data_IF_661591183157
#
_entry.id   IF_661591183157
#
_cell.length_a   1.000
_cell.length_b   1.000
_cell.length_c   1.000
_cell.angle_alpha   90.00
_cell.angle_beta   90.00
_cell.angle_gamma   90.00
#
_symmetry.space_group_name_H-M   'P 1'
#
loop_
_entity.id
_entity.type
_entity.pdbx_description
1 polymer ?
#
# COMPACT_ATOMS: atom_id res chain seq x y z
N UNK A 1 -26.16 24.89 9.68
CA UNK A 1 -26.30 23.73 8.60
C UNK A 1 -24.87 23.82 7.64
N UNK A 2 -23.79 24.69 7.72
CA UNK A 2 -22.69 23.92 7.08
C UNK A 2 -21.75 23.11 7.48
N UNK A 3 -21.84 23.01 8.86
CA UNK A 3 -21.25 21.61 9.20
C UNK A 3 -21.49 20.12 8.75
N UNK A 4 -22.52 19.74 8.34
CA UNK A 4 -23.24 18.76 7.52
C UNK A 4 -22.53 18.54 6.34
N UNK A 5 -22.45 19.61 5.64
CA UNK A 5 -21.85 19.49 3.89
C UNK A 5 -20.53 19.14 3.79
N UNK A 6 -19.78 19.60 4.80
CA UNK A 6 -18.36 19.60 4.70
C UNK A 6 -18.19 17.71 5.09
N UNK A 7 -18.97 17.31 6.38
CA UNK A 7 -18.68 16.02 6.58
C UNK A 7 -18.99 15.40 5.31
N UNK A 8 -19.90 15.33 4.55
CA UNK A 8 -20.68 14.53 3.58
C UNK A 8 -19.21 14.64 2.35
N UNK A 9 -19.29 15.79 2.39
CA UNK A 9 -18.06 15.75 1.06
C UNK A 9 -16.75 15.62 1.87
N UNK A 10 -16.15 15.50 3.00
CA UNK A 10 -15.03 14.83 3.56
C UNK A 10 -15.31 13.13 3.06
N UNK A 11 -16.12 12.58 3.68
CA UNK A 11 -16.71 10.79 3.90
C UNK A 11 -16.50 10.27 2.16
N UNK A 12 -17.04 11.31 0.87
CA UNK A 12 -16.86 11.00 -0.73
C UNK A 12 -15.55 10.99 -0.68
N UNK A 13 -15.04 12.18 -0.49
CA UNK A 13 -13.33 11.86 -1.30
C UNK A 13 -12.68 10.84 -0.21
N UNK A 14 -12.95 10.29 0.92
CA UNK A 14 -12.29 8.83 1.64
C UNK A 14 -12.87 8.11 0.29
N UNK A 15 -13.83 7.93 0.24
CA UNK A 15 -14.37 6.73 -0.26
C UNK A 15 -14.13 6.96 -1.60
N UNK A 16 -13.67 7.84 -2.04
CA UNK A 16 -12.75 8.31 -3.27
C UNK A 16 -11.58 7.60 -3.59
N UNK A 17 -11.30 8.03 -2.78
CA UNK A 17 -9.80 7.43 -2.81
C UNK A 17 -9.29 6.19 -2.26
N UNK A 18 -9.76 5.78 -1.69
CA UNK A 18 -10.06 4.09 -0.93
C UNK A 18 -10.09 3.39 -2.40
N UNK A 19 -11.33 4.01 -2.85
CA UNK A 19 -11.62 3.31 -4.22
C UNK A 19 -10.30 3.32 -5.43
N UNK A 20 -9.57 4.42 -5.33
CA UNK A 20 -9.14 4.64 -6.34
C UNK A 20 -7.69 3.33 -6.31
N UNK A 21 -7.24 3.40 -4.66
CA UNK A 21 -6.43 2.34 -4.07
C UNK A 21 -6.72 1.10 -4.39
N UNK A 22 -7.53 0.70 -4.57
CA UNK A 22 -7.78 -1.10 -4.39
C UNK A 22 -7.84 -0.69 -5.81
N UNK A 23 -8.19 -0.01 -6.67
CA UNK A 23 -8.05 -0.22 -8.47
C UNK A 23 -6.90 -0.08 -8.95
N UNK A 24 -5.89 0.74 -8.27
CA UNK A 24 -4.68 0.58 -8.36
C UNK A 24 -3.88 -0.86 -7.51
N UNK A 25 -4.49 -1.47 -6.97
CA UNK A 25 -3.79 -2.77 -6.53
C UNK A 25 -4.65 -3.99 -7.22
N UNK A 26 -5.61 -4.04 -7.32
CA UNK A 26 -5.92 -4.39 -8.96
C UNK A 26 -5.14 -4.62 -10.19
N UNK A 27 -5.21 -3.48 -10.65
CA UNK A 27 -4.50 -3.07 -11.76
C UNK A 27 -2.97 -3.77 -11.79
N UNK A 28 -2.67 -3.39 -10.57
CA UNK A 28 -1.02 -4.46 -9.49
C UNK A 28 -0.90 -5.73 -10.40
N UNK A 29 -1.70 -6.55 -9.23
CA UNK A 29 -1.82 -7.84 -9.84
C UNK A 29 -2.51 -8.20 -11.05
N UNK A 30 -3.50 -7.52 -11.80
CA UNK A 30 -3.27 -7.77 -13.20
C UNK A 30 -1.65 -7.60 -14.52
N UNK A 31 -0.79 -6.06 -13.68
CA UNK A 31 -0.21 -6.26 -14.58
C UNK A 31 1.49 -7.28 -14.11
N UNK A 32 1.02 -7.83 -12.55
CA UNK A 32 2.02 -8.59 -12.39
C UNK A 32 1.76 -9.94 -13.04
N UNK A 33 0.32 -10.26 -12.71
CA UNK A 33 0.14 -11.75 -13.06
C UNK A 33 -0.10 -12.51 -14.51
N UNK A 34 -0.68 -11.01 -15.24
CA UNK A 34 -1.22 -11.42 -16.68
C UNK A 34 0.35 -11.00 -17.45
N UNK A 35 -0.09 -12.24 -18.74
CA UNK A 35 0.65 -11.88 -19.67
C UNK A 35 0.84 -10.63 -20.52
N UNK A 36 0.00 -9.36 -20.42
CA UNK A 36 0.11 -8.36 -20.90
C UNK A 36 0.88 -7.39 -21.39
N UNK A 37 1.08 -6.79 -20.45
CA UNK A 37 2.73 -5.80 -19.78
C UNK A 37 4.29 -6.84 -20.23
N UNK A 38 4.37 -7.89 -20.61
CA UNK A 38 5.40 -8.44 -20.26
C UNK A 38 6.58 -8.13 -21.94
N UNK A 39 5.66 -7.40 -22.47
CA UNK A 39 6.63 -6.91 -23.43
C UNK A 39 7.60 -5.93 -23.82
N UNK A 40 8.54 -5.72 -24.36
CA UNK A 40 9.66 -4.17 -24.10
C UNK A 40 8.94 -2.91 -24.67
N UNK A 41 9.48 -1.79 -23.63
CA UNK A 41 8.97 -1.02 -23.80
C UNK A 41 9.65 -0.24 -25.55
N UNK A 42 10.97 -0.53 -25.04
CA UNK A 42 11.35 0.22 -26.67
C UNK A 42 12.55 -0.79 -27.47
N UNK A 43 12.82 -1.07 -28.71
CA UNK A 43 13.46 -1.78 -29.21
C UNK A 43 15.03 -2.16 -28.83
N UNK A 44 15.38 -1.35 -27.87
CA UNK A 44 17.01 -1.75 -26.85
C UNK A 44 16.54 -2.79 -26.32
N UNK A 45 15.49 -3.05 -25.89
CA UNK A 45 15.05 -4.06 -24.61
C UNK A 45 15.71 -3.72 -23.13
N UNK A 46 15.72 -2.31 -23.11
CA UNK A 46 16.33 -2.22 -21.83
C UNK A 46 15.63 -2.38 -20.35
N UNK A 47 14.16 -2.10 -20.56
CA UNK A 47 13.05 -2.74 -19.54
C UNK A 47 11.65 -3.77 -20.15
N UNK A 48 10.86 -4.05 -19.40
CA UNK A 48 9.38 -4.32 -19.63
C UNK A 48 8.66 -3.72 -19.13
N UNK A 49 7.42 -3.63 -20.12
CA UNK A 49 6.51 -2.64 -19.43
C UNK A 49 5.84 -2.44 -18.18
N UNK A 50 5.67 -4.57 -17.55
CA UNK A 50 5.27 -4.90 -16.26
C UNK A 50 6.41 -3.64 -15.41
N UNK A 51 7.70 -3.89 -15.34
CA UNK A 51 8.44 -3.44 -14.44
C UNK A 51 8.21 -1.32 -14.57
N UNK A 52 8.22 -1.24 -16.04
CA UNK A 52 8.00 0.15 -15.71
C UNK A 52 6.63 0.75 -15.11
N UNK A 53 5.57 -0.03 -15.46
CA UNK A 53 4.13 0.95 -14.37
C UNK A 53 4.38 -0.02 -12.90
N UNK A 54 5.15 -0.72 -12.91
CA UNK A 54 5.08 -1.33 -11.25
C UNK A 54 5.94 0.02 -10.84
N UNK A 55 7.06 0.08 -11.22
CA UNK A 55 8.21 1.31 -10.80
C UNK A 55 7.78 2.63 -10.94
N UNK A 56 6.96 3.02 -11.95
CA UNK A 56 6.37 4.33 -11.98
C UNK A 56 4.92 4.51 -11.92
N UNK A 57 3.95 3.94 -12.76
CA UNK A 57 2.63 5.18 -12.99
C UNK A 57 1.82 4.14 -11.56
N UNK A 58 2.01 3.18 -11.14
CA UNK A 58 1.19 2.46 -9.97
C UNK A 58 1.71 3.03 -8.59
N UNK A 59 2.83 3.37 -8.26
CA UNK A 59 3.11 3.69 -7.05
C UNK A 59 3.37 5.40 -7.25
N UNK A 60 3.51 6.30 -7.94
CA UNK A 60 2.81 7.67 -8.00
C UNK A 60 1.45 7.68 -7.43
N UNK A 61 0.15 6.84 -8.47
CA UNK A 61 -0.84 7.13 -8.13
C UNK A 61 -1.08 6.52 -6.44
N UNK A 62 -0.64 5.72 -6.14
CA UNK A 62 -0.84 5.07 -4.80
C UNK A 62 0.02 6.24 -3.65
N UNK A 63 0.96 6.84 -4.06
CA UNK A 63 1.35 7.42 -2.95
C UNK A 63 0.36 8.83 -3.47
N UNK A 64 0.04 9.62 -4.30
CA UNK A 64 -0.70 10.76 -4.43
C UNK A 64 -2.16 10.43 -3.45
N UNK A 65 -2.78 9.29 -3.47
CA UNK A 65 -3.89 8.34 -3.23
C UNK A 65 -3.61 8.68 -1.54
N UNK A 66 -2.62 8.24 -0.75
CA UNK A 66 -2.07 8.38 0.19
C UNK A 66 -1.69 9.98 0.87
N UNK A 67 -1.15 10.76 0.02
CA UNK A 67 -1.33 12.24 0.60
C UNK A 67 -2.69 12.76 0.52
N UNK A 68 -3.64 12.86 -0.65
CA UNK A 68 -5.07 13.13 -0.47
C UNK A 68 -5.59 12.67 0.53
N UNK A 69 -5.14 11.26 1.08
CA UNK A 69 -5.92 10.93 2.04
C UNK A 69 -5.61 11.50 3.44
N UNK A 70 -4.36 12.08 3.94
CA UNK A 70 -3.74 12.78 4.80
C UNK A 70 -4.44 14.21 4.82
N UNK A 71 -4.47 14.59 3.52
CA UNK A 71 -5.09 15.70 3.85
C UNK A 71 -6.72 16.00 3.65
N UNK A 72 -7.22 14.98 3.02
CA UNK A 72 -8.63 15.20 3.32
C UNK A 72 -9.11 15.04 4.82
N UNK A 73 -8.41 13.90 5.68
CA UNK A 73 -8.16 13.67 6.90
C UNK A 73 -7.86 14.89 7.75
N UNK A 74 -6.56 15.64 7.14
CA UNK A 74 -6.74 17.11 8.17
C UNK A 74 -7.63 18.75 7.62
N UNK A 75 -8.35 18.22 6.68
CA UNK A 75 -8.97 20.06 6.07
C UNK A 75 -9.70 20.50 7.21
N UNK A 76 -10.13 21.32 7.14
CA UNK A 76 -10.30 22.45 8.42
C UNK A 76 -10.08 22.68 9.46
N UNK A 77 -8.62 21.52 10.37
CA UNK A 77 -8.58 21.72 11.10
C UNK A 77 -6.59 22.91 11.33
N UNK A 78 -6.50 23.14 12.65
CA UNK A 78 -5.38 23.61 12.73
C UNK A 78 -4.41 23.05 13.08
N UNK A 79 -3.14 23.07 12.47
CA UNK A 79 -1.98 21.69 13.46
C UNK A 79 -1.80 21.56 14.28
N UNK A 80 -1.98 20.47 14.30
CA UNK A 80 -1.62 19.91 15.82
C UNK A 80 -0.37 19.27 16.30
N UNK A 81 0.43 19.39 17.14
CA UNK A 81 1.70 19.01 17.98
C UNK A 81 2.00 17.14 17.48
N UNK A 82 2.83 16.81 16.93
CA UNK A 82 2.72 16.18 16.02
C UNK A 82 3.11 16.09 14.95
N UNK A 83 2.33 16.81 14.23
CA UNK A 83 1.68 16.69 12.69
C UNK A 83 3.30 16.89 11.45
N UNK A 84 3.85 17.93 12.24
CA UNK A 84 5.57 17.79 11.29
C UNK A 84 6.12 16.40 11.37
N UNK A 85 6.55 15.41 12.69
CA UNK A 85 7.13 14.48 12.70
C UNK A 85 6.20 13.60 11.45
N UNK A 86 4.90 13.41 11.36
CA UNK A 86 3.92 12.95 10.89
C UNK A 86 4.53 13.28 9.63
N UNK A 87 4.60 14.18 8.68
CA UNK A 87 4.82 14.88 7.61
C UNK A 87 6.71 14.10 7.27
N UNK A 88 7.29 14.55 7.80
CA UNK A 88 8.69 14.02 7.92
C UNK A 88 9.05 12.10 7.82
N UNK A 89 8.03 11.50 8.33
CA UNK A 89 7.64 10.32 8.52
C UNK A 89 7.39 9.94 7.20
N UNK A 90 5.90 10.37 6.48
CA UNK A 90 5.90 10.60 5.15
C UNK A 90 6.81 10.75 3.84
N UNK A 91 7.37 11.68 4.04
CA UNK A 91 8.26 11.95 3.32
C UNK A 91 9.29 10.87 2.77
N UNK A 92 9.90 10.83 4.03
CA UNK A 92 10.84 9.56 4.44
C UNK A 92 10.28 8.22 3.45
N UNK A 93 9.03 8.15 4.24
CA UNK A 93 8.76 6.47 3.22
C UNK A 93 8.58 7.17 2.26
N UNK A 94 8.30 7.95 1.53
CA UNK A 94 7.78 8.11 -0.07
C UNK A 94 9.15 8.05 -0.66
N UNK A 95 10.02 8.65 -0.02
CA UNK A 95 12.02 8.82 -0.85
C UNK A 95 12.18 7.12 -0.24
N UNK A 96 11.92 6.26 0.77
CA UNK A 96 12.44 5.03 0.09
C UNK A 96 11.57 3.84 -0.68
N UNK A 97 10.09 4.38 -0.65
CA UNK A 97 9.28 3.33 -1.63
C UNK A 97 9.98 3.60 -2.77
N UNK A 98 10.57 4.75 -3.37
CA UNK A 98 10.51 5.23 -4.62
C UNK A 98 11.78 4.35 -5.36
N UNK A 99 12.57 4.63 -3.66
CA UNK A 99 14.26 4.07 -4.48
C UNK A 99 14.08 1.71 -3.94
N UNK A 100 13.07 1.53 -2.81
CA UNK A 100 12.61 0.73 -3.38
C UNK A 100 12.40 0.28 -4.15
N UNK A 101 10.75 0.20 -5.49
CA UNK A 101 10.77 0.20 -6.67
C UNK A 101 11.83 0.62 -8.12
N UNK A 102 12.41 1.57 -7.79
CA UNK A 102 13.36 2.14 -8.33
C UNK A 102 14.73 1.03 -8.85
N UNK A 103 15.16 0.28 -7.42
CA UNK A 103 15.94 -0.96 -7.18
C UNK A 103 15.84 -1.92 -7.73
N UNK A 104 14.59 -2.46 -6.95
CA UNK A 104 13.90 -3.67 -7.50
C UNK A 104 13.75 -3.95 -8.77
N UNK A 105 12.57 -3.28 -9.55
CA UNK A 105 12.05 -3.50 -10.43
C UNK A 105 12.93 -3.55 -11.93
N UNK A 106 14.15 -2.95 -11.60
CA UNK A 106 15.74 -2.68 -12.67
C UNK A 106 15.99 -4.30 -12.61
N UNK A 107 16.28 -4.41 -11.41
CA UNK A 107 17.46 -5.73 -10.79
C UNK A 107 16.50 -7.03 -11.00
N UNK A 108 14.96 -6.98 -11.02
CA UNK A 108 13.97 -7.92 -11.44
C UNK A 108 14.12 -7.92 -12.87
N UNK A 109 14.04 -7.27 -14.05
CA UNK A 109 14.46 -7.09 -15.19
C UNK A 109 15.82 -7.84 -15.29
N UNK A 110 16.76 -7.54 -14.75
CA UNK A 110 18.11 -7.93 -14.96
C UNK A 110 18.57 -9.50 -14.42
N UNK A 111 17.79 -9.59 -13.01
CA UNK A 111 17.85 -11.02 -12.89
C UNK A 111 16.77 -12.18 -13.52
N UNK A 112 15.88 -11.80 -14.28
CA UNK A 112 15.13 -12.46 -14.81
C UNK A 112 15.57 -13.02 -16.60
N UNK A 113 16.46 -11.51 -16.89
CA UNK A 113 16.67 -11.96 -18.13
C UNK A 113 17.85 -12.38 -18.48
N UNK A 114 18.79 -11.97 -17.66
CA UNK A 114 20.54 -12.62 -17.68
C UNK A 114 21.07 -13.44 -16.71
N UNK A 115 19.90 -13.68 -15.47
CA UNK A 115 21.25 -14.50 -14.57
C UNK A 115 20.24 -16.17 -14.63
N UNK A 116 21.25 -16.71 -14.83
CA UNK A 116 20.83 -18.67 -15.13
C UNK A 116 21.48 -19.16 -13.66
N UNK A 117 21.05 -20.87 -14.13
CA UNK A 117 21.20 -21.56 -12.74
C UNK A 117 22.51 -20.92 -11.65
N UNK A 118 23.91 -21.53 -12.83
CA UNK A 118 25.27 -20.71 -11.96
C UNK A 118 25.29 -19.18 -11.71
N UNK A 119 25.11 -19.02 -10.32
CA UNK A 119 25.40 -18.07 -9.93
C UNK A 119 26.94 -17.41 -10.33
N UNK A 120 26.90 -16.18 -11.10
CA UNK A 120 28.31 -15.69 -10.83
C UNK A 120 28.62 -14.50 -10.34
N UNK A 121 29.90 -13.80 -9.94
CA UNK A 121 29.42 -12.69 -8.50
C UNK A 121 28.74 -11.64 -9.20
N UNK A 122 28.07 -11.30 -10.81
CA UNK A 122 27.27 -10.42 -10.60
C UNK A 122 25.85 -10.69 -10.54
N UNK A 123 25.65 -12.11 -10.40
CA UNK A 123 24.46 -12.74 -10.70
C UNK A 123 23.66 -12.21 -9.05
N UNK A 124 24.89 -12.95 -8.25
CA UNK A 124 25.15 -12.50 -6.71
C UNK A 124 24.45 -11.51 -6.16
N UNK A 125 25.14 -10.11 -6.95
CA UNK A 125 25.05 -9.14 -6.71
C UNK A 125 23.25 -8.36 -6.94
N UNK A 126 23.05 -8.81 -8.41
CA UNK A 126 21.76 -8.17 -8.57
C UNK A 126 20.67 -9.34 -8.21
N UNK A 127 21.03 -10.33 -7.71
CA UNK A 127 20.13 -11.26 -7.30
C UNK A 127 19.81 -10.50 -5.32
N UNK A 128 20.90 -10.03 -5.32
CA UNK A 128 20.25 -9.42 -3.85
C UNK A 128 19.84 -8.25 -4.14
N UNK A 129 20.10 -7.26 -4.51
CA UNK A 129 19.55 -6.23 -4.91
C UNK A 129 17.92 -5.79 -4.97
N UNK A 130 17.60 -7.41 -6.21
CA UNK A 130 16.70 -7.53 -5.91
C UNK A 130 15.67 -8.45 -5.03
N UNK A 131 15.97 -8.88 -4.21
CA UNK A 131 15.24 -10.27 -3.42
C UNK A 131 15.85 -9.74 -2.09
N UNK A 132 16.45 -8.98 -1.66
CA UNK A 132 16.86 -8.48 0.05
C UNK A 132 16.81 -7.08 0.08
N UNK A 133 17.79 -6.26 -0.74
CA UNK A 133 17.89 -4.77 -0.38
C UNK A 133 16.87 -4.17 -0.42
N UNK A 134 16.11 -4.31 -1.96
CA UNK A 134 15.08 -3.39 -2.26
C UNK A 134 13.55 -3.54 -2.07
N UNK A 135 13.77 -4.98 -1.07
CA UNK A 135 12.29 -5.74 -0.73
C UNK A 135 12.43 -4.61 0.81
N UNK A 136 13.93 -4.72 1.48
CA UNK A 136 13.63 -3.65 2.88
C UNK A 136 13.74 -2.29 2.93
N UNK A 137 14.09 -1.57 1.41
CA UNK A 137 13.78 -0.37 1.68
C UNK A 137 12.50 -0.09 1.13
N UNK A 138 11.34 -0.89 0.37
CA UNK A 138 10.17 -1.02 -0.42
C UNK A 138 9.20 -1.27 0.99
N UNK A 139 9.40 -2.14 1.64
CA UNK A 139 8.58 -2.60 2.95
C UNK A 139 8.49 -1.53 3.97
N UNK A 140 9.76 -0.64 4.39
CA UNK A 140 10.08 0.04 4.85
C UNK A 140 9.15 1.73 4.84
N UNK A 141 9.63 2.02 3.21
CA UNK A 141 8.71 2.93 2.73
C UNK A 141 7.16 2.84 2.93
N UNK A 142 6.26 1.57 2.44
CA UNK A 142 5.68 1.40 2.70
C UNK A 142 4.63 0.95 4.08
N UNK A 143 5.74 0.80 5.07
CA UNK A 143 5.00 0.58 6.30
C UNK A 143 5.20 2.62 6.76
N UNK A 144 6.44 2.74 6.99
CA UNK A 144 6.48 4.32 7.25
C UNK A 144 4.92 5.23 6.58
N UNK A 145 4.56 5.48 5.49
CA UNK A 145 3.46 6.00 4.38
C UNK A 145 2.35 5.46 5.53
N UNK A 146 1.87 3.80 5.54
CA UNK A 146 0.72 3.53 6.09
C UNK A 146 0.84 4.38 7.29
N UNK A 147 1.54 4.12 8.09
CA UNK A 147 1.74 4.65 9.97
C UNK A 147 1.48 6.08 9.82
N UNK A 148 2.29 6.81 8.89
CA UNK A 148 1.88 8.32 8.98
C UNK A 148 0.17 8.65 8.30
N UNK A 149 -0.31 8.17 7.24
CA UNK A 149 -1.87 8.24 7.43
C UNK A 149 -2.40 7.47 8.30
N UNK A 150 -2.20 6.16 8.87
CA UNK A 150 -3.01 5.83 10.37
C UNK A 150 -2.75 6.99 11.56
N UNK A 151 -2.05 7.40 11.36
CA UNK A 151 -1.82 8.07 12.57
C UNK A 151 -1.87 9.51 12.86
N UNK A 152 -2.60 9.94 11.37
CA UNK A 152 -2.76 11.12 10.83
C UNK A 152 -4.66 11.01 11.90
N UNK A 153 -4.96 10.32 11.96
CA UNK A 153 -6.55 9.92 12.55
C UNK A 153 -6.82 10.47 13.96
N UNK A 154 -6.23 9.86 14.87
CA UNK A 154 -5.78 10.45 16.35
C UNK A 154 -5.42 11.82 16.57
N UNK A 155 -4.80 12.63 15.35
CA UNK A 155 -4.15 13.98 15.33
C UNK A 155 -6.08 14.49 14.84
N UNK A 156 -6.28 14.11 14.21
CA UNK A 156 -7.40 15.14 13.46
C UNK A 156 -8.69 14.03 13.41
N UNK A 157 -9.66 13.84 14.54
CA UNK A 157 -10.58 12.87 14.61
C UNK A 157 -11.97 13.18 13.71
N UNK A 158 -12.71 12.81 13.07
CA UNK A 158 -13.54 13.22 12.77
C UNK A 158 -14.92 13.42 13.32
N UNK A 159 -15.97 14.39 13.41
CA UNK A 159 -16.94 15.06 14.00
C UNK A 159 -17.74 14.40 13.94
N UNK A 160 -18.14 13.53 12.95
CA UNK A 160 -19.10 12.38 12.74
C UNK A 160 -18.58 10.97 12.03
N UNK A 161 -18.54 9.82 12.69
CA UNK A 161 -18.20 9.08 12.42
C UNK A 161 -19.13 8.46 11.30
N UNK A 162 -18.27 6.98 10.49
CA UNK A 162 -19.31 6.65 9.17
C UNK A 162 -20.12 5.88 10.35
N UNK A 163 -21.58 6.15 9.50
CA UNK A 163 -23.05 5.28 9.68
C UNK A 163 -23.71 4.79 8.64
N UNK A 164 -24.73 3.70 8.46
CA UNK A 164 -25.24 3.68 7.42
C UNK A 164 -24.43 3.01 6.00
N UNK A 165 -25.05 3.25 5.29
CA UNK A 165 -24.02 2.48 3.73
C UNK A 165 -22.88 3.01 3.59
N UNK A 166 -21.99 3.92 4.70
CA UNK A 166 -20.97 3.78 4.20
C UNK A 166 -19.85 2.92 4.87
N UNK A 167 -20.52 2.38 6.06
CA UNK A 167 -19.61 1.06 6.66
C UNK A 167 -19.72 -0.05 5.68
N UNK A 168 -20.76 -0.62 5.13
CA UNK A 168 -21.01 -1.90 4.34
C UNK A 168 -20.16 -1.63 2.65
N UNK A 169 -19.54 -0.38 2.79
CA UNK A 169 -19.12 0.10 1.41
C UNK A 169 -17.44 0.25 1.50
N UNK A 170 -17.46 0.24 2.86
CA UNK A 170 -16.04 0.57 2.99
C UNK A 170 -15.47 -1.08 3.52
N UNK A 171 -16.34 -1.90 4.24
CA UNK A 171 -15.61 -3.07 3.94
C UNK A 171 -15.74 -3.76 2.67
N UNK A 172 -16.43 -3.88 1.68
CA UNK A 172 -16.42 -4.65 0.09
C UNK A 172 -15.25 -3.87 0.01
N UNK A 173 -14.90 -2.44 -0.03
CA UNK A 173 -13.54 -1.79 -0.48
C UNK A 173 -12.34 -2.66 -0.35
N UNK A 174 -12.60 -2.50 1.29
CA UNK A 174 -11.46 -2.57 1.70
C UNK A 174 -10.99 -4.86 1.75
N UNK A 175 -12.52 -5.37 1.19
CA UNK A 175 -11.91 -6.94 1.08
C UNK A 175 -11.35 -6.91 -0.16
N UNK A 176 -11.75 -6.00 -1.13
CA UNK A 176 -11.24 -5.62 -2.77
C UNK A 176 -9.46 -5.77 -2.54
N UNK A 177 -9.33 -4.95 -1.82
CA UNK A 177 -8.03 -4.69 -1.24
C UNK A 177 -7.09 -6.02 -0.82
N UNK A 178 -8.00 -6.20 0.47
CA UNK A 178 -7.24 -7.13 1.08
C UNK A 178 -7.28 -8.70 0.10
N UNK A 179 -7.93 -9.21 -0.54
CA UNK A 179 -7.97 -10.53 -1.42
C UNK A 179 -6.57 -10.28 -2.22
N UNK A 180 -5.30 -8.92 -2.96
CA UNK A 180 -4.62 -8.78 -3.18
C UNK A 180 -3.58 -8.87 -2.33
N UNK A 181 -3.76 -8.35 -0.71
CA UNK A 181 -2.91 -8.78 0.07
C UNK A 181 -2.52 -10.11 0.40
N UNK A 182 -3.96 -11.36 0.72
CA UNK A 182 -3.91 -12.45 0.70
C UNK A 182 -3.24 -12.68 -0.48
N UNK A 183 -3.81 -12.67 -1.95
CA UNK A 183 -2.55 -12.93 -3.12
C UNK A 183 -1.31 -13.07 -3.11
N UNK A 184 -0.61 -11.59 -2.70
CA UNK A 184 0.76 -11.46 -2.72
C UNK A 184 1.34 -12.52 -1.36
N UNK A 185 0.54 -12.63 -0.09
CA UNK A 185 1.00 -13.23 1.13
C UNK A 185 0.90 -15.14 0.78
N UNK A 186 0.09 -15.21 0.22
CA UNK A 186 -0.73 -16.69 -0.27
C UNK A 186 0.38 -17.60 -1.51
N UNK A 187 0.90 -16.66 -2.35
CA UNK A 187 1.23 -17.29 -3.75
C UNK A 187 2.57 -16.84 -4.39
N UNK A 188 3.22 -15.50 -3.30
CA UNK A 188 4.82 -15.59 -2.96
C UNK A 188 5.48 -16.26 -2.07
N UNK A 189 7.02 -16.28 -2.02
CA UNK A 189 7.20 -16.79 -0.43
C UNK A 189 7.22 -16.02 0.19
N UNK A 190 6.59 -16.28 1.62
CA UNK A 190 6.20 -15.56 2.94
C UNK A 190 7.52 -14.88 3.01
N UNK A 191 7.98 -13.72 3.64
CA UNK A 191 8.93 -12.84 3.61
C UNK A 191 8.79 -11.52 4.91
N UNK A 192 9.62 -10.45 4.38
CA UNK A 192 9.13 -9.59 4.99
C UNK A 192 7.92 -8.74 4.50
N UNK A 193 7.03 -9.20 4.41
CA UNK A 193 5.78 -8.35 3.86
C UNK A 193 4.87 -8.94 4.87
N UNK A 194 4.82 -10.15 5.44
CA UNK A 194 3.89 -10.76 6.48
C UNK A 194 4.25 -9.72 7.57
N UNK A 195 5.11 -9.64 8.18
CA UNK A 195 5.32 -8.68 9.53
C UNK A 195 5.03 -7.33 9.00
N UNK A 196 5.29 -7.20 8.09
CA UNK A 196 5.16 -5.53 7.39
C UNK A 196 3.25 -5.40 8.00
N UNK A 197 2.64 -6.17 7.04
CA UNK A 197 1.14 -6.22 7.31
C UNK A 197 0.88 -6.51 8.71
N UNK A 198 1.35 -7.38 9.20
CA UNK A 198 0.85 -8.00 10.42
C UNK A 198 0.92 -6.67 11.52
N UNK A 199 2.35 -5.71 11.34
CA UNK A 199 2.18 -4.38 12.29
C UNK A 199 0.91 -3.66 11.87
N UNK A 200 0.94 -3.17 10.75
CA UNK A 200 -0.07 -2.81 10.29
C UNK A 200 -1.66 -2.86 10.55
N UNK A 201 -1.81 -4.09 10.75
CA UNK A 201 -3.09 -4.54 11.08
C UNK A 201 -3.29 -4.53 12.67
N UNK A 202 -2.17 -4.59 13.18
CA UNK A 202 -1.71 -4.58 14.83
C UNK A 202 -2.14 -2.99 15.47
N UNK A 203 -1.20 -2.19 14.57
CA UNK A 203 -1.79 -0.77 14.70
C UNK A 203 -2.89 -0.24 14.67
N UNK A 204 -3.49 -1.06 13.30
CA UNK A 204 -4.96 -0.70 12.58
C UNK A 204 -6.01 -1.29 13.89
N UNK A 205 -5.60 -1.86 14.53
CA UNK A 205 -6.27 -3.03 15.65
C UNK A 205 -6.57 -2.08 16.45
N UNK A 206 -5.21 -1.69 17.12
CA UNK A 206 -5.06 -0.53 18.25
C UNK A 206 -5.33 0.81 18.15
N UNK A 207 -5.17 1.55 17.36
CA UNK A 207 -5.59 2.61 17.10
C UNK A 207 -7.14 2.67 16.68
N UNK A 208 -8.35 1.68 16.57
CA UNK A 208 -9.63 1.37 16.54
C UNK A 208 -9.97 1.07 17.60
N UNK A 209 -9.54 0.16 18.66
CA UNK A 209 -10.21 0.35 19.91
C UNK A 209 -10.31 1.30 20.82
N UNK A 210 -9.36 2.67 20.21
CA UNK A 210 -9.17 3.81 21.34
C UNK A 210 -10.45 4.81 20.33
N UNK A 211 -10.34 4.75 18.89
CA UNK A 211 -11.43 5.66 18.00
C UNK A 211 -12.09 4.90 17.30
N UNK A 212 -13.08 3.83 17.56
CA UNK A 212 -13.94 3.45 16.73
C UNK A 212 -14.58 4.34 15.82
N UNK A 213 -15.13 4.04 14.75
CA UNK A 213 -16.07 4.35 13.54
C UNK A 213 -15.70 5.14 12.65
N UNK A 214 -14.23 5.66 12.80
CA UNK A 214 -13.26 6.04 12.13
C UNK A 214 -13.21 4.89 10.71
N UNK A 215 -13.36 5.78 8.91
CA UNK A 215 -13.52 5.34 7.95
C UNK A 215 -12.38 4.90 7.79
N UNK A 216 -11.27 5.40 7.65
CA UNK A 216 -10.01 4.83 7.48
C UNK A 216 -9.17 4.05 8.35
N UNK A 217 -9.91 3.65 9.46
CA UNK A 217 -9.26 2.79 10.78
C UNK A 217 -10.06 1.33 10.54
N UNK A 218 -11.12 1.59 10.05
CA UNK A 218 -12.35 0.69 9.68
C UNK A 218 -11.80 0.07 8.35
N UNK A 219 -11.06 0.87 6.97
CA UNK A 219 -11.47 -0.15 6.12
C UNK A 219 -9.79 -0.75 6.27
N UNK A 220 -8.76 0.01 6.94
CA UNK A 220 -7.67 -0.46 6.98
C UNK A 220 -7.72 -1.85 7.93
N UNK A 221 -8.60 -2.18 9.01
CA UNK A 221 -8.71 -3.03 9.43
C UNK A 221 -8.85 -4.16 8.61
N UNK A 222 -10.08 -4.04 7.86
CA UNK A 222 -10.51 -4.76 6.99
C UNK A 222 -9.18 -5.31 5.78
N UNK A 223 -8.63 -4.37 5.38
CA UNK A 223 -7.41 -4.90 4.46
C UNK A 223 -6.62 -5.94 4.96
N UNK A 224 -5.98 -5.57 6.55
CA UNK A 224 -4.91 -6.04 6.49
C UNK A 224 -5.29 -7.95 7.45
N UNK A 225 -6.74 -7.16 8.29
CA UNK A 225 -6.87 -8.35 8.67
C UNK A 225 -7.83 -9.46 8.01
N UNK A 226 -8.69 -9.09 6.95
CA UNK A 226 -8.98 -10.05 5.99
C UNK A 226 -7.89 -10.67 5.17
N UNK A 227 -6.84 -9.84 4.68
CA UNK A 227 -5.59 -10.21 4.54
C UNK A 227 -5.13 -11.56 5.04
N UNK A 228 -4.21 -11.62 5.95
CA UNK A 228 -3.66 -12.04 7.09
C UNK A 228 -4.41 -13.49 7.91
N UNK A 229 -5.70 -13.30 7.73
CA UNK A 229 -6.72 -14.13 8.29
C UNK A 229 -7.07 -15.00 7.23
N UNK A 230 -7.37 -14.55 5.96
CA UNK A 230 -7.76 -15.47 4.52
C UNK A 230 -6.60 -16.11 4.34
N UNK A 231 -4.85 -15.89 4.44
CA UNK A 231 -3.63 -16.38 4.25
C UNK A 231 -3.65 -17.64 4.91
N UNK A 232 -4.09 -17.36 6.51
CA UNK A 232 -3.65 -18.35 7.47
C UNK A 232 -4.73 -19.37 7.58
N UNK A 233 -5.70 -19.03 6.89
CA UNK A 233 -6.79 -20.11 6.24
C UNK A 233 -6.05 -20.96 5.60
N UNK A 234 -6.07 -20.33 4.05
CA UNK A 234 -5.42 -21.19 3.38
C UNK A 234 -4.52 -22.06 3.52
N UNK A 235 -3.19 -21.43 4.20
CA UNK A 235 -1.90 -22.14 4.37
C UNK A 235 -1.88 -23.38 5.41
N UNK A 236 -3.75 -23.26 6.11
CA UNK A 236 -3.30 -24.54 7.27
C UNK A 236 -4.55 -25.48 6.69
N UNK A 237 -5.74 -25.30 5.34
CA UNK A 237 -6.43 -26.17 4.98
C UNK A 237 -5.74 -26.56 3.57
N UNK A 238 -4.97 -25.69 3.29
CA UNK A 238 -4.51 -26.08 1.62
C UNK A 238 -3.53 -26.44 1.76
#
# INVERSE_FOLDING_TARGET
MPIAADAAVRIRRIHTLLSVQSLVVVLLSINRLSGITTGYVAPNQFLRWTDLLNMLVLPVVSVLVAMGLREVTRSGATRRSGDRALSVVFVVGVYLLGAGYGSHEVTNYLHSRFCGADLDQMCAIIVYQDDEFSHWVFFSGFLLINLAVLLTVPLYPTTRPAVGWHVPALLGNGIVFGLAVFANLSFEPIGLDLYVVAALAVAALALWWRRRREPLLVYYLVVYWFGLLSTAVYTHVV
#
